data_IF_122878485093
#
_entry.id   IF_122878485093
#
_cell.length_a   1.000
_cell.length_b   1.000
_cell.length_c   1.000
_cell.angle_alpha   90.00
_cell.angle_beta   90.00
_cell.angle_gamma   90.00
#
_symmetry.space_group_name_H-M   'P 1'
#
loop_
_entity.id
_entity.type
_entity.pdbx_description
1 polymer ?
#
# COMPACT_ATOMS: atom_id res chain seq x y z
N UNK A 1 -27.87 13.94 -28.73
CA UNK A 1 -27.55 14.05 -28.12
C UNK A 1 -27.09 13.74 -27.76
N UNK A 2 -27.06 13.49 -27.65
CA UNK A 2 -26.76 13.24 -26.47
C UNK A 2 -26.12 13.41 -26.21
N UNK A 3 -25.59 13.31 -26.35
CA UNK A 3 -25.45 13.45 -26.00
C UNK A 3 -25.53 13.54 -24.88
N UNK A 4 -25.02 13.36 -25.17
CA UNK A 4 -25.08 13.48 -24.49
C UNK A 4 -25.32 12.77 -23.77
N UNK A 5 -24.75 13.00 -24.01
CA UNK A 5 -24.48 12.24 -23.06
C UNK A 5 -24.12 12.35 -22.75
N UNK A 6 -23.98 12.24 -23.00
CA UNK A 6 -23.24 11.77 -22.27
C UNK A 6 -22.63 12.46 -21.74
N UNK A 7 -22.79 12.95 -21.72
CA UNK A 7 -21.81 14.07 -21.00
C UNK A 7 -22.01 13.95 -19.83
N UNK A 8 -22.53 13.49 -19.12
CA UNK A 8 -22.28 13.80 -17.96
C UNK A 8 -21.51 12.81 -17.24
N UNK A 9 -21.48 12.10 -18.06
CA UNK A 9 -21.32 11.17 -17.01
C UNK A 9 -20.06 11.82 -16.77
N UNK A 10 -19.60 12.02 -16.89
CA UNK A 10 -18.82 12.50 -16.93
C UNK A 10 -18.42 13.29 -15.54
N UNK A 11 -18.92 14.06 -15.45
CA UNK A 11 -19.04 14.70 -15.14
C UNK A 11 -18.41 14.23 -13.34
N UNK A 12 -18.74 13.32 -13.23
CA UNK A 12 -18.84 13.01 -12.24
C UNK A 12 -17.66 12.70 -11.49
N UNK A 13 -17.25 12.07 -12.88
CA UNK A 13 -16.16 11.94 -13.16
C UNK A 13 -15.16 12.98 -12.14
N UNK A 14 -15.26 13.80 -12.00
CA UNK A 14 -14.16 14.48 -11.95
C UNK A 14 -14.72 14.81 -10.55
N UNK A 15 -14.11 13.37 -9.86
CA UNK A 15 -13.79 13.97 -8.83
C UNK A 15 -12.83 14.67 -8.42
N UNK A 16 -13.15 15.54 -7.59
CA UNK A 16 -12.64 16.10 -6.99
C UNK A 16 -11.25 15.55 -6.33
N UNK A 17 -9.86 15.88 -7.11
CA UNK A 17 -8.88 15.72 -6.38
C UNK A 17 -8.39 16.19 -5.25
N UNK A 18 -8.10 15.09 -4.48
CA UNK A 18 -8.09 15.59 -3.10
C UNK A 18 -6.55 16.03 -3.05
N UNK A 19 -6.55 16.80 -2.01
CA UNK A 19 -5.00 17.27 -1.67
C UNK A 19 -4.44 16.78 -0.41
N UNK A 20 -4.30 15.61 -0.41
CA UNK A 20 -3.71 14.92 1.05
C UNK A 20 -2.35 15.22 1.52
N UNK A 21 -1.61 16.32 1.90
CA UNK A 21 -0.05 16.26 1.84
C UNK A 21 0.17 15.13 2.72
N UNK A 22 -0.55 14.92 4.02
CA UNK A 22 -0.12 14.24 4.68
C UNK A 22 -0.62 13.01 5.36
N UNK A 23 -0.27 11.55 4.65
CA UNK A 23 -0.68 9.95 5.24
C UNK A 23 -0.56 9.15 5.59
N UNK A 24 -0.68 8.19 5.77
CA UNK A 24 -0.20 6.78 6.38
C UNK A 24 0.12 6.12 5.13
N UNK A 25 1.07 5.28 5.28
CA UNK A 25 1.62 3.97 4.42
C UNK A 25 1.38 2.66 4.84
N UNK A 26 0.35 2.03 4.96
CA UNK A 26 0.08 0.46 5.63
C UNK A 26 1.22 -0.68 5.03
N UNK A 27 2.32 -1.18 5.26
CA UNK A 27 2.76 -2.29 5.01
C UNK A 27 2.73 -3.40 5.38
N UNK A 28 1.67 -4.59 4.66
CA UNK A 28 1.40 -5.28 5.43
C UNK A 28 2.59 -6.74 4.32
N UNK A 29 3.58 -6.99 5.43
CA UNK A 29 4.88 -7.92 4.34
C UNK A 29 4.43 -9.27 4.95
N UNK A 30 3.79 -10.54 4.23
CA UNK A 30 4.47 -11.85 4.54
C UNK A 30 4.83 -12.44 4.13
N UNK A 31 5.16 -13.75 4.18
CA UNK A 31 5.94 -14.43 3.29
C UNK A 31 5.70 -14.77 1.77
N UNK A 32 4.69 -14.76 1.35
CA UNK A 32 4.23 -15.09 0.36
C UNK A 32 3.89 -13.82 -0.63
N UNK A 33 3.48 -12.51 -0.07
CA UNK A 33 2.98 -11.35 -0.94
C UNK A 33 3.19 -9.92 0.47
N UNK A 34 3.30 -8.77 -0.38
CA UNK A 34 3.36 -7.66 0.03
C UNK A 34 2.42 -6.57 -0.36
N UNK A 35 1.43 -6.20 0.82
CA UNK A 35 0.53 -5.60 0.37
C UNK A 35 1.20 -4.11 0.72
N UNK A 36 0.47 -3.00 0.22
CA UNK A 36 0.71 -1.27 0.66
C UNK A 36 -0.32 -0.81 0.09
N UNK A 37 -0.85 0.20 1.60
CA UNK A 37 -1.98 1.12 0.86
C UNK A 37 -1.77 2.11 2.15
N UNK A 38 -2.06 2.77 1.03
CA UNK A 38 -1.80 4.62 1.25
C UNK A 38 -2.85 5.23 1.99
N UNK A 39 -3.73 5.42 3.18
CA UNK A 39 -4.57 6.15 3.26
C UNK A 39 -4.17 7.49 3.94
N UNK A 40 -5.47 8.41 4.09
CA UNK A 40 -4.97 9.64 5.03
C UNK A 40 -5.07 9.60 6.44
N UNK A 41 -5.16 10.44 6.96
CA UNK A 41 -4.73 10.74 8.57
C UNK A 41 -6.27 9.56 9.14
N UNK A 42 -7.32 9.87 8.64
CA UNK A 42 -8.29 9.42 9.15
C UNK A 42 -8.87 7.77 8.76
N UNK A 43 -8.04 7.13 7.84
CA UNK A 43 -8.13 5.70 7.35
C UNK A 43 -8.85 5.98 6.21
N UNK A 44 -9.07 7.00 5.43
CA UNK A 44 -9.73 6.68 4.22
C UNK A 44 -8.46 6.15 3.22
N UNK A 45 -8.83 5.35 1.94
CA UNK A 45 -7.89 4.55 1.01
C UNK A 45 -7.45 5.51 -0.23
N UNK A 46 -6.74 5.74 -0.45
CA UNK A 46 -6.28 7.03 -1.72
C UNK A 46 -5.31 6.17 -2.73
N UNK A 47 -4.39 5.32 -2.19
CA UNK A 47 -3.55 4.21 -3.32
C UNK A 47 -3.79 2.73 -2.64
N UNK A 48 -3.55 1.75 -3.33
CA UNK A 48 -3.23 0.58 -2.63
C UNK A 48 -2.35 0.02 -3.63
N UNK A 49 -1.05 -0.94 -3.53
CA UNK A 49 -0.67 -1.96 -4.50
C UNK A 49 -0.36 -3.02 -3.93
N UNK A 50 0.16 -4.12 -4.14
CA UNK A 50 0.83 -5.45 -4.27
C UNK A 50 1.54 -5.99 -5.02
N UNK A 51 2.35 -6.97 -4.70
CA UNK A 51 3.12 -7.58 -5.92
C UNK A 51 2.17 -8.49 -6.67
N UNK A 52 1.32 -9.06 -6.16
CA UNK A 52 0.49 -9.97 -7.33
C UNK A 52 -0.02 -8.52 -8.09
N UNK A 53 -0.77 -6.94 -7.72
CA UNK A 53 -1.30 -6.67 -8.75
C UNK A 53 -0.09 -5.92 -9.71
N UNK A 54 1.52 -6.66 -9.25
CA UNK A 54 2.17 -5.60 -10.20
C UNK A 54 2.21 -7.15 -11.43
N UNK A 55 1.68 -7.63 -11.04
CA UNK A 55 2.34 -9.06 -12.25
C UNK A 55 3.04 -10.06 -11.43
N UNK A 56 3.87 -10.39 -10.53
CA UNK A 56 4.50 -11.49 -9.79
C UNK A 56 3.38 -12.16 -9.35
N UNK A 57 4.15 -13.37 -9.05
CA UNK A 57 2.94 -14.61 -9.21
C UNK A 57 3.70 -15.61 -8.21
N UNK A 58 2.93 -16.30 -7.39
CA UNK A 58 3.79 -17.38 -6.61
C UNK A 58 4.68 -16.75 -5.66
N UNK A 59 5.94 -18.11 -5.49
CA UNK A 59 6.64 -17.00 -4.51
C UNK A 59 7.29 -16.03 -4.84
N UNK A 60 7.28 -15.28 -5.96
CA UNK A 60 8.06 -14.22 -6.30
C UNK A 60 7.16 -13.27 -6.16
N UNK A 61 6.10 -13.40 -5.42
CA UNK A 61 5.29 -12.25 -4.71
C UNK A 61 5.86 -12.15 -3.30
N UNK A 62 6.71 -12.54 -2.86
CA UNK A 62 7.54 -12.72 -1.40
C UNK A 62 8.55 -11.97 -1.29
N UNK A 63 8.98 -11.95 -2.78
CA UNK A 63 10.46 -11.12 -2.70
C UNK A 63 10.62 -9.64 -2.59
N UNK A 64 12.07 -9.09 -1.94
CA UNK A 64 12.00 -7.61 -1.83
C UNK A 64 11.88 -6.91 -3.11
N UNK A 65 12.02 -7.51 -4.40
CA UNK A 65 11.93 -6.65 -5.49
C UNK A 65 10.48 -6.39 -5.88
N UNK A 66 9.30 -7.43 -5.60
CA UNK A 66 8.40 -7.17 -5.56
C UNK A 66 7.69 -6.05 -4.89
N UNK A 67 7.88 -6.60 -3.63
CA UNK A 67 7.63 -5.24 -2.63
C UNK A 67 7.62 -3.89 -2.98
N UNK A 68 9.16 -3.56 -3.57
CA UNK A 68 9.58 -2.60 -4.20
C UNK A 68 8.81 -2.04 -5.55
N UNK A 69 8.19 -2.81 -6.69
CA UNK A 69 7.62 -2.55 -7.43
C UNK A 69 5.85 -1.91 -6.98
N UNK A 70 5.97 -2.78 -6.00
CA UNK A 70 4.49 -2.33 -5.63
C UNK A 70 4.51 -1.11 -5.02
N UNK A 71 5.29 -0.68 -3.80
CA UNK A 71 5.51 0.37 -3.35
C UNK A 71 5.62 1.76 -4.02
N UNK A 72 6.48 1.59 -5.37
CA UNK A 72 6.30 2.29 -5.91
C UNK A 72 5.70 2.82 -6.75
N UNK A 73 4.16 2.15 -7.26
CA UNK A 73 3.25 2.12 -7.93
C UNK A 73 2.50 3.14 -7.05
N UNK A 74 2.01 2.85 -5.86
CA UNK A 74 1.14 2.75 -5.07
C UNK A 74 1.93 4.49 -4.44
N UNK A 75 2.82 4.59 -4.41
CA UNK A 75 3.50 5.94 -3.99
C UNK A 75 3.34 7.33 -5.25
N UNK A 76 3.70 6.86 -6.21
CA UNK A 76 3.13 7.50 -7.37
C UNK A 76 1.46 7.91 -7.10
N UNK A 77 0.71 6.66 -7.08
CA UNK A 77 -0.81 7.27 -7.30
C UNK A 77 -0.89 8.45 -6.03
N UNK A 78 -0.18 7.73 -4.85
CA UNK A 78 -0.45 8.98 -3.61
C UNK A 78 0.02 10.33 -3.87
N UNK A 79 1.24 10.23 -5.11
CA UNK A 79 1.76 11.55 -5.24
C UNK A 79 0.51 12.40 -6.10
N UNK A 80 0.30 12.14 -6.70
CA UNK A 80 -1.14 12.72 -7.79
C UNK A 80 -2.17 13.10 -6.51
N UNK A 81 -2.10 12.41 -5.76
CA UNK A 81 -3.09 13.31 -5.02
C UNK A 81 -2.61 13.98 -3.63
N UNK A 82 -1.34 14.06 -4.10
CA UNK A 82 -0.79 15.43 -3.93
C UNK A 82 0.30 15.04 -2.18
N UNK A 83 0.26 13.69 -1.69
CA UNK A 83 0.62 13.47 -0.87
C UNK A 83 2.34 14.24 -0.63
N UNK A 84 2.72 14.27 0.36
CA UNK A 84 4.15 14.95 0.44
C UNK A 84 4.73 13.97 1.57
N UNK A 85 4.31 14.23 2.43
CA UNK A 85 4.81 12.90 4.04
C UNK A 85 4.14 12.06 4.57
N UNK A 86 4.38 11.31 5.02
CA UNK A 86 3.50 10.09 5.29
C UNK A 86 4.45 9.35 6.43
N UNK A 87 3.45 8.99 7.36
CA UNK A 87 3.97 7.99 8.31
C UNK A 87 3.79 6.29 8.02
N UNK A 88 4.69 5.71 8.19
CA UNK A 88 4.57 4.40 7.76
C UNK A 88 4.80 3.25 8.57
N UNK A 89 3.58 2.33 8.48
CA UNK A 89 3.24 1.55 9.70
C UNK A 89 3.38 0.07 8.79
N UNK A 90 4.46 -0.93 8.98
CA UNK A 90 4.59 -2.15 8.68
C UNK A 90 4.33 -2.90 10.00
N UNK A 91 4.01 -3.97 9.37
CA UNK A 91 3.83 -5.81 10.36
C UNK A 91 3.77 -6.92 9.19
N UNK A 92 4.08 -7.81 10.04
CA UNK A 92 4.34 -9.02 9.15
C UNK A 92 5.56 -9.23 9.33
N UNK A 93 5.92 -10.78 9.21
CA UNK A 93 7.70 -10.88 8.87
C UNK A 93 8.36 -10.73 7.45
N UNK A 94 7.65 -10.81 6.81
CA UNK A 94 7.77 -10.99 4.84
C UNK A 94 9.40 -10.09 4.80
N UNK A 95 10.12 -10.60 4.03
CA UNK A 95 11.02 -9.95 3.63
C UNK A 95 11.04 -8.34 2.53
N UNK A 96 10.00 -8.23 2.24
CA UNK A 96 9.42 -6.65 1.48
C UNK A 96 9.43 -5.76 2.58
N UNK A 97 9.46 -5.49 3.94
CA UNK A 97 9.69 -4.61 4.62
C UNK A 97 10.28 -3.51 4.19
N UNK A 98 11.65 -3.47 3.92
CA UNK A 98 12.55 -2.69 4.08
C UNK A 98 12.37 -1.79 2.65
N UNK A 99 12.54 -3.16 1.67
CA UNK A 99 12.60 -2.40 -0.07
C UNK A 99 10.85 -1.79 0.05
N UNK A 100 10.17 -2.09 0.71
CA UNK A 100 9.04 -1.38 0.44
C UNK A 100 9.02 0.24 1.55
N UNK A 101 9.60 -0.19 2.42
CA UNK A 101 9.97 1.80 2.88
C UNK A 101 10.89 2.45 2.20
N UNK A 102 11.84 1.68 1.59
CA UNK A 102 12.61 2.36 0.66
C UNK A 102 12.17 2.94 -1.00
N UNK A 103 11.55 2.26 -1.01
CA UNK A 103 10.78 2.50 -2.10
C UNK A 103 10.03 3.90 -2.23
N UNK A 104 8.89 4.26 -1.23
CA UNK A 104 8.52 5.24 -0.68
C UNK A 104 9.22 6.34 -0.84
N UNK A 105 10.32 6.50 -0.08
CA UNK A 105 10.91 7.69 -0.18
C UNK A 105 11.56 7.68 -0.98
N UNK A 106 12.09 6.94 -2.28
CA UNK A 106 12.64 7.07 -3.17
C UNK A 106 11.74 7.88 -4.39
N UNK A 107 10.37 7.42 -3.85
CA UNK A 107 9.28 7.91 -5.31
C UNK A 107 9.02 9.56 -4.52
N UNK A 108 9.69 10.12 -3.44
CA UNK A 108 9.65 11.40 -3.01
C UNK A 108 8.57 11.84 -1.99
N UNK A 109 8.00 10.79 -1.12
CA UNK A 109 7.54 10.98 -0.26
C UNK A 109 8.18 10.65 0.82
N UNK A 110 8.11 11.83 1.90
CA UNK A 110 8.90 12.25 2.79
C UNK A 110 8.69 11.08 3.80
N UNK A 111 9.26 10.46 4.41
CA UNK A 111 8.78 9.36 5.97
C UNK A 111 9.00 10.36 6.81
N UNK A 112 8.37 10.41 7.80
CA UNK A 112 8.33 11.20 9.34
C UNK A 112 8.12 10.34 10.28
N UNK A 113 7.79 9.06 10.04
CA UNK A 113 7.77 8.38 11.07
C UNK A 113 7.77 6.79 10.39
N UNK A 114 8.42 5.54 11.34
CA UNK A 114 8.28 4.02 11.23
C UNK A 114 7.91 3.69 12.10
N UNK A 115 6.65 2.80 12.07
CA UNK A 115 6.10 2.38 13.01
C UNK A 115 6.09 0.53 12.86
N UNK A 116 6.24 -0.37 13.90
CA UNK A 116 5.62 -1.63 13.61
C UNK A 116 4.72 -1.75 14.33
N UNK A 117 3.93 -2.27 13.73
CA UNK A 117 2.36 -2.78 14.12
C UNK A 117 1.83 -4.00 14.18
N UNK A 118 3.03 -4.80 13.96
CA UNK A 118 2.59 -6.77 13.69
C UNK A 118 2.16 -6.85 14.96
N UNK A 119 0.94 -7.09 14.85
CA UNK A 119 0.21 -7.86 16.23
C UNK A 119 1.06 -9.42 16.91
N UNK A 120 0.74 -8.97 18.16
CA UNK A 120 1.47 -9.93 18.69
C UNK A 120 0.52 -10.57 19.80
N UNK A 121 -0.27 -11.29 19.55
CA UNK A 121 -1.07 -12.09 20.86
C UNK A 121 -0.12 -12.24 22.02
N UNK A 122 -1.57 -12.31 23.10
CA UNK A 122 -0.95 -12.58 24.52
C UNK A 122 -1.69 -13.87 24.60
N UNK A 123 -0.79 -14.67 24.24
CA UNK A 123 -1.63 -16.49 24.00
C UNK A 123 -2.72 -16.67 23.24
N UNK A 124 -3.45 -15.74 23.13
CA UNK A 124 -4.30 -16.20 21.87
C UNK A 124 -5.13 -17.01 21.98
N UNK A 125 -5.35 -17.42 20.48
CA UNK A 125 -6.16 -19.26 19.97
C UNK A 125 -4.58 -19.73 19.78
N UNK A 126 -5.14 -21.24 20.18
CA UNK A 126 -4.23 -22.00 19.74
C UNK A 126 -4.10 -22.40 18.44
N UNK A 127 -3.21 -22.43 17.61
CA UNK A 127 -2.92 -22.11 16.38
C UNK A 127 -3.12 -23.34 15.55
N UNK A 128 -3.12 -23.40 14.26
CA UNK A 128 -3.57 -24.87 13.57
C UNK A 128 -2.16 -25.78 13.67
N UNK A 129 -2.74 -26.72 13.05
CA UNK A 129 -1.72 -27.90 13.41
C UNK A 129 -0.57 -27.32 12.22
N UNK A 130 0.47 -28.39 12.60
CA UNK A 130 1.12 -28.12 11.07
C UNK A 130 0.84 -28.16 9.90
N UNK A 131 1.71 -28.22 9.18
CA UNK A 131 1.04 -28.68 7.24
C UNK A 131 1.64 -29.85 7.32
N UNK A 132 0.90 -30.51 6.57
CA UNK A 132 1.27 -32.16 6.37
C UNK A 132 1.92 -31.44 4.57
N UNK A 133 3.19 -32.02 4.42
CA UNK A 133 3.85 -31.57 3.11
C UNK A 133 4.13 -32.77 2.50
#
# INVERSE_FOLDING_TARGET
MAKATGGKKKVFRKKEKKNIPVGIVHISASFNNTLISITDLEGNLIAQSSAGARGFRGSRKGTPFAAQQAAYEAANKAKDAGMQQCEVRVKGPGGGRESAIRAINSAGIRITAIRDTTPIPHNGCRPPKRRRV
#
